data_IF_112705624796
#
_entry.id   IF_112705624796
#
_cell.length_a   1.000
_cell.length_b   1.000
_cell.length_c   1.000
_cell.angle_alpha   90.00
_cell.angle_beta   90.00
_cell.angle_gamma   90.00
#
_symmetry.space_group_name_H-M   'P 1'
#
loop_
_entity.id
_entity.type
_entity.pdbx_description
1 polymer ?
#
# COMPACT_ATOMS: atom_id res chain seq x y z
N UNK A 1 -4.24 15.66 -3.68
CA UNK A 1 -4.31 14.43 -4.40
C UNK A 1 -2.54 13.74 -4.41
N UNK A 2 -2.86 12.86 -4.24
CA UNK A 2 -1.11 12.26 -4.28
C UNK A 2 -0.69 12.44 -5.75
N UNK A 3 0.77 12.84 -5.34
CA UNK A 3 1.64 12.59 -6.95
C UNK A 3 1.98 11.49 -7.35
N UNK A 4 2.14 11.19 -8.89
CA UNK A 4 2.38 10.45 -9.52
C UNK A 4 4.15 9.23 -8.91
N UNK A 5 4.81 10.41 -8.51
CA UNK A 5 6.25 9.99 -8.07
C UNK A 5 5.99 9.45 -6.77
N UNK A 6 5.53 10.10 -6.16
CA UNK A 6 4.77 9.35 -4.33
C UNK A 6 4.40 7.79 -4.24
N UNK A 7 3.46 7.88 -5.42
CA UNK A 7 2.98 6.46 -5.66
C UNK A 7 3.49 5.07 -6.37
N UNK A 8 4.36 5.66 -7.60
CA UNK A 8 5.51 5.05 -8.16
C UNK A 8 6.40 4.61 -6.99
N UNK A 9 6.95 5.38 -5.99
CA UNK A 9 8.24 5.09 -5.19
C UNK A 9 7.21 4.04 -4.21
N UNK A 10 6.04 4.81 -3.64
CA UNK A 10 5.54 3.11 -2.68
C UNK A 10 5.20 1.99 -3.29
N UNK A 11 4.77 1.95 -4.66
CA UNK A 11 4.91 0.58 -5.50
C UNK A 11 6.32 0.05 -5.77
N UNK A 12 6.76 1.04 -5.76
CA UNK A 12 8.83 0.00 -6.04
C UNK A 12 9.42 -0.51 -4.03
N UNK A 13 8.30 0.20 -3.23
CA UNK A 13 8.63 -0.71 -2.14
C UNK A 13 7.67 -1.73 -1.34
N UNK A 14 6.55 -1.78 -1.86
CA UNK A 14 5.64 -2.69 -1.77
C UNK A 14 6.22 -4.07 -2.75
N UNK A 15 6.46 -3.84 -3.82
CA UNK A 15 7.22 -4.86 -4.60
C UNK A 15 8.58 -5.38 -4.06
N UNK A 16 9.22 -4.81 -3.31
CA UNK A 16 10.25 -5.69 -3.20
C UNK A 16 9.93 -6.82 -2.25
N UNK A 17 8.55 -7.01 -1.72
CA UNK A 17 8.08 -7.86 -0.88
C UNK A 17 7.11 -8.32 -1.62
N UNK A 18 5.97 -8.17 -2.49
CA UNK A 18 5.22 -8.38 -3.14
C UNK A 18 5.05 -8.33 -4.41
N UNK A 19 4.31 -9.49 -5.12
CA UNK A 19 4.37 -9.59 -6.87
C UNK A 19 2.96 -8.77 -7.09
N UNK A 20 2.03 -8.60 -6.63
CA UNK A 20 0.72 -7.62 -6.35
C UNK A 20 0.19 -6.76 -5.63
N UNK A 21 -0.08 -4.98 -5.88
CA UNK A 21 -0.62 -4.64 -5.32
C UNK A 21 -1.99 -3.65 -5.34
N UNK A 22 -2.92 -3.35 -4.45
CA UNK A 22 -4.05 -2.60 -4.95
C UNK A 22 -3.94 -0.99 -4.68
N UNK A 23 -4.70 -0.71 -5.02
CA UNK A 23 -5.14 0.88 -4.38
C UNK A 23 -5.05 1.30 -2.69
N UNK A 24 -6.18 0.34 -2.15
CA UNK A 24 -6.19 0.40 -0.83
C UNK A 24 -4.81 0.42 -0.22
N UNK A 25 -4.13 -0.91 -0.22
CA UNK A 25 -2.64 -0.84 0.35
C UNK A 25 -2.17 0.63 -0.13
N UNK A 26 -1.94 1.12 -1.48
CA UNK A 26 -0.77 2.51 -1.45
C UNK A 26 -1.51 3.70 -0.45
N UNK A 27 -3.16 3.47 -0.41
CA UNK A 27 -3.66 4.80 -0.04
C UNK A 27 -3.12 4.38 1.73
N UNK A 28 -3.29 3.43 2.51
CA UNK A 28 -2.62 2.91 3.93
C UNK A 28 -1.58 3.66 4.20
N UNK A 29 -0.56 3.30 3.10
CA UNK A 29 1.07 3.81 3.19
C UNK A 29 0.97 5.53 3.34
N UNK A 30 0.56 5.76 2.12
CA UNK A 30 0.46 7.24 2.37
C UNK A 30 -0.39 8.08 3.82
N UNK A 31 -1.32 7.19 4.05
CA UNK A 31 -2.12 7.74 5.56
C UNK A 31 -0.85 7.71 6.93
N UNK A 32 -0.76 6.62 6.58
CA UNK A 32 0.74 5.93 7.57
C UNK A 32 1.36 6.94 7.58
N UNK A 33 2.14 7.43 6.63
CA UNK A 33 3.03 8.46 6.16
C UNK A 33 3.11 10.35 6.76
N UNK A 34 1.87 10.03 6.97
CA UNK A 34 1.10 11.50 7.39
C UNK A 34 0.73 11.19 8.71
N UNK A 35 0.73 10.46 9.18
CA UNK A 35 0.16 9.88 10.85
C UNK A 35 1.74 9.66 11.18
N UNK A 36 2.72 9.44 11.22
CA UNK A 36 3.80 9.26 11.59
C UNK A 36 4.89 10.39 10.97
N UNK A 37 4.64 11.61 10.24
CA UNK A 37 5.13 12.77 10.20
C UNK A 37 4.81 13.93 11.57
N UNK A 38 3.70 13.68 11.57
CA UNK A 38 2.31 14.29 12.86
C UNK A 38 1.26 13.09 13.07
N UNK A 39 1.75 12.95 13.79
CA UNK A 39 0.02 11.68 14.96
C UNK A 39 -1.59 12.61 14.80
N UNK A 40 -1.39 14.34 14.86
CA UNK A 40 -2.66 14.92 14.86
C UNK A 40 -2.88 14.89 13.35
N UNK A 41 -2.42 14.80 12.73
CA UNK A 41 -2.36 15.16 10.94
C UNK A 41 -2.92 13.65 9.91
N UNK A 42 -3.75 14.16 10.65
CA UNK A 42 -5.11 12.82 9.79
C UNK A 42 -5.26 13.36 8.15
N UNK A 43 -4.95 12.61 6.97
CA UNK A 43 -4.98 12.80 5.65
C UNK A 43 -5.66 11.50 5.70
N UNK A 44 -7.22 12.10 4.99
CA UNK A 44 -7.91 10.62 3.96
C UNK A 44 -7.47 11.17 2.96
N UNK A 45 -6.97 9.92 2.00
CA UNK A 45 -6.27 9.96 0.70
C UNK A 45 -7.82 8.99 -0.40
N UNK A 46 -8.42 9.84 -1.05
CA UNK A 46 -9.44 8.91 -2.21
C UNK A 46 -8.86 8.10 -3.25
N UNK A 47 -9.20 6.99 -2.78
CA UNK A 47 -8.46 5.70 -3.59
C UNK A 47 -8.66 6.06 -4.97
N UNK A 48 -9.70 7.00 -5.63
CA UNK A 48 -9.98 7.29 -7.26
C UNK A 48 -8.72 7.73 -7.70
N UNK A 49 -8.39 8.98 -6.51
CA UNK A 49 -7.18 9.54 -7.21
C UNK A 49 -5.75 8.42 -7.52
N UNK A 50 -5.66 7.90 -6.58
CA UNK A 50 -4.40 6.71 -6.96
C UNK A 50 -4.84 5.78 -8.10
N UNK A 51 -6.05 5.33 -8.90
CA UNK A 51 -6.61 4.75 -9.14
C UNK A 51 -6.30 5.99 -10.84
N UNK A 52 -6.62 6.89 -10.67
CA UNK A 52 -5.97 7.78 -12.12
C UNK A 52 -5.12 7.58 -12.25
N UNK A 53 -3.73 7.31 -11.48
CA UNK A 53 -2.18 7.82 -11.48
C UNK A 53 -1.84 5.81 -12.34
N UNK A 54 -2.54 5.30 -11.75
CA UNK A 54 -2.66 3.89 -11.84
C UNK A 54 -2.87 3.44 -13.40
N UNK A 55 -3.75 4.23 -13.70
CA UNK A 55 -4.45 4.38 -15.53
C UNK A 55 -3.03 4.54 -16.36
N UNK A 56 -2.52 6.11 -15.74
CA UNK A 56 -1.52 6.86 -16.61
C UNK A 56 -0.19 5.31 -16.39
N UNK A 57 0.10 5.39 -15.20
CA UNK A 57 0.86 3.93 -15.41
C UNK A 57 0.96 2.97 -16.32
N UNK A 58 -0.44 2.55 -16.20
CA UNK A 58 -0.93 1.08 -17.52
C UNK A 58 -0.99 2.09 -18.68
N UNK A 59 -1.20 2.74 -18.98
CA UNK A 59 -1.11 3.47 -20.37
C UNK A 59 0.65 3.48 -20.84
N UNK A 60 1.29 3.91 -20.09
CA UNK A 60 2.80 3.76 -20.14
C UNK A 60 3.96 2.35 -19.70
N UNK A 61 2.97 1.33 -19.61
CA UNK A 61 3.25 0.05 -19.40
C UNK A 61 4.33 -0.38 -18.54
N UNK A 62 3.82 0.61 -17.59
CA UNK A 62 4.48 0.33 -16.17
C UNK A 62 3.85 -1.11 -15.23
N UNK A 63 2.50 -0.71 -15.42
CA UNK A 63 1.45 -1.58 -14.27
C UNK A 63 0.38 -2.49 -15.17
N UNK A 64 0.16 -3.47 -15.16
CA UNK A 64 -0.65 -4.31 -15.60
C UNK A 64 -1.78 -4.53 -14.66
N UNK A 65 -3.21 -4.46 -15.24
CA UNK A 65 -4.45 -4.76 -14.51
C UNK A 65 -4.78 -6.41 -14.36
N UNK A 66 -4.85 -6.73 -13.40
CA UNK A 66 -5.03 -8.21 -12.78
C UNK A 66 -6.14 -8.80 -12.25
N UNK A 67 -7.58 -8.89 -12.89
CA UNK A 67 -8.59 -8.87 -12.01
C UNK A 67 -9.01 -7.46 -10.85
N UNK A 68 -8.78 -8.00 -9.67
CA UNK A 68 -9.05 -6.16 -8.68
C UNK A 68 -7.55 -5.93 -8.36
N UNK A 69 -6.43 -6.40 -8.69
CA UNK A 69 -5.30 -5.78 -8.40
C UNK A 69 -4.37 -5.83 -9.58
N UNK A 70 -3.04 -5.43 -9.11
CA UNK A 70 -2.11 -4.22 -10.47
C UNK A 70 -0.60 -5.01 -9.65
N UNK A 71 -0.21 -5.37 -11.15
CA UNK A 71 1.25 -6.37 -11.34
C UNK A 71 1.94 -5.12 -12.07
N UNK A 72 3.10 -5.57 -11.31
CA UNK A 72 4.26 -4.80 -11.91
C UNK A 72 5.02 -4.82 -13.11
N UNK A 73 5.08 -4.25 -14.37
CA UNK A 73 5.82 -5.06 -15.28
C UNK A 73 7.69 -4.75 -15.18
N UNK A 74 8.41 -5.51 -15.91
CA UNK A 74 9.38 -5.14 -15.85
C UNK A 74 10.17 -3.87 -16.19
N UNK A 75 9.68 -3.40 -17.00
CA UNK A 75 9.60 -1.97 -16.97
C UNK A 75 9.28 -1.02 -16.09
N UNK A 76 8.26 -1.35 -15.48
CA UNK A 76 7.57 -0.58 -14.38
C UNK A 76 8.68 -0.61 -13.09
N UNK A 77 9.17 -1.47 -13.32
CA UNK A 77 10.22 -1.98 -11.93
C UNK A 77 11.36 -1.34 -11.86
N UNK A 78 11.75 -0.83 -13.09
CA UNK A 78 12.71 -0.10 -13.42
C UNK A 78 12.61 1.37 -13.25
N UNK A 79 11.75 2.27 -13.39
CA UNK A 79 10.68 3.10 -13.56
C UNK A 79 10.80 3.32 -12.14
N UNK A 80 9.53 2.53 -10.95
CA UNK A 80 9.55 3.31 -10.12
C UNK A 80 10.70 2.90 -8.93
N UNK A 81 11.94 2.12 -9.13
CA UNK A 81 12.47 1.81 -8.94
C UNK A 81 13.73 3.50 -8.66
N UNK A 82 13.70 4.14 -9.77
CA UNK A 82 14.08 4.93 -10.00
C UNK A 82 13.42 6.40 -9.75
N UNK A 83 11.90 6.32 -9.15
CA UNK A 83 11.00 6.80 -8.52
C UNK A 83 11.56 7.01 -6.99
N UNK A 84 11.56 5.77 -6.71
CA UNK A 84 12.27 5.52 -5.17
C UNK A 84 13.59 6.30 -5.08
N UNK A 85 14.63 5.84 -5.79
CA UNK A 85 15.86 6.65 -5.60
C UNK A 85 16.11 8.64 -5.97
N UNK A 86 14.72 9.24 -6.60
CA UNK A 86 14.86 10.38 -6.97
C UNK A 86 14.24 10.86 -5.26
N UNK A 87 13.85 10.55 -4.20
CA UNK A 87 13.53 10.54 -2.96
C UNK A 87 14.61 11.16 -2.56
N UNK A 88 14.38 12.58 -1.55
CA UNK A 88 15.46 12.91 -0.09
C UNK A 88 15.34 11.78 0.87
N UNK A 89 16.83 11.07 1.59
CA UNK A 89 16.74 10.21 2.33
C UNK A 89 15.84 9.95 3.26
N UNK A 90 15.06 11.09 3.98
CA UNK A 90 14.13 11.88 5.05
C UNK A 90 12.54 11.09 4.42
N UNK A 91 12.33 11.46 3.45
CA UNK A 91 11.29 10.79 3.13
C UNK A 91 11.25 9.39 2.52
N UNK A 92 12.40 8.78 2.06
CA UNK A 92 12.38 7.84 1.75
C UNK A 92 12.14 7.26 3.11
N UNK A 93 13.11 7.11 4.40
CA UNK A 93 12.58 6.65 5.72
C UNK A 93 11.32 6.68 6.15
N UNK A 94 10.69 7.67 6.05
CA UNK A 94 8.85 8.06 6.07
C UNK A 94 8.43 7.08 5.87
N UNK A 95 8.55 6.69 4.33
CA UNK A 95 7.94 5.62 3.16
C UNK A 95 7.96 4.45 3.58
N UNK A 96 9.32 3.87 4.19
CA UNK A 96 9.66 2.62 4.58
C UNK A 96 9.13 2.50 5.84
N UNK A 97 8.89 3.75 6.67
CA UNK A 97 8.49 3.30 8.57
C UNK A 97 6.49 3.31 8.14
N UNK A 98 6.76 3.74 7.26
CA UNK A 98 4.75 4.15 7.40
C UNK A 98 4.47 2.74 6.39
N UNK A 99 5.07 2.37 5.63
CA UNK A 99 4.78 0.52 4.96
C UNK A 99 4.69 -0.40 6.10
N UNK A 100 5.80 -0.55 7.02
CA UNK A 100 5.98 -1.47 8.30
C UNK A 100 5.40 -1.13 9.25
N UNK A 101 4.96 -0.04 9.46
CA UNK A 101 3.59 0.53 10.36
C UNK A 101 2.09 0.36 9.70
N UNK A 102 1.84 0.38 8.66
CA UNK A 102 0.88 -0.10 8.12
C UNK A 102 0.37 -1.79 7.87
N UNK A 103 1.81 -2.20 7.46
CA UNK A 103 1.87 -3.55 7.52
C UNK A 103 1.43 -4.62 8.55
N UNK A 104 1.94 -3.88 10.17
CA UNK A 104 1.79 -4.25 11.09
C UNK A 104 0.67 -4.14 11.96
N UNK A 105 -0.22 -3.06 11.49
CA UNK A 105 -1.73 -2.26 11.85
C UNK A 105 -2.55 -3.76 11.22
N UNK A 106 -2.66 -3.79 9.46
CA UNK A 106 -3.05 -4.52 9.38
C UNK A 106 -2.53 -6.49 9.70
N UNK A 107 -1.61 -6.72 10.29
CA UNK A 107 -1.61 -7.70 11.05
C UNK A 107 -2.33 -7.62 12.40
N UNK A 108 -2.31 -7.08 13.21
CA UNK A 108 -2.71 -6.38 14.37
C UNK A 108 -4.24 -6.82 14.49
N UNK A 109 -4.91 -6.11 12.95
CA UNK A 109 -6.68 -6.01 12.92
C UNK A 109 -7.37 -7.60 12.43
N UNK A 110 -6.07 -8.26 11.48
CA UNK A 110 -6.57 -9.69 11.23
C UNK A 110 -6.31 -10.56 12.51
N UNK A 111 -5.30 -10.53 13.51
CA UNK A 111 -5.22 -11.05 14.36
C UNK A 111 -6.48 -10.88 15.61
N UNK A 112 -6.98 -9.91 15.63
CA UNK A 112 -8.11 -9.50 16.28
C UNK A 112 -9.20 -10.34 15.44
N UNK A 113 -9.35 -10.07 14.57
CA UNK A 113 -10.65 -10.91 14.05
C UNK A 113 -10.61 -11.95 14.28
N UNK A 114 -9.45 -13.18 13.83
CA UNK A 114 -9.31 -14.37 13.98
C UNK A 114 -9.74 -15.18 15.67
N UNK A 115 -8.82 -14.12 16.46
CA UNK A 115 -9.71 -14.11 18.06
C UNK A 115 -11.11 -13.69 18.15
N UNK A 116 -11.80 -13.39 17.26
CA UNK A 116 -12.97 -13.06 17.55
C UNK A 116 -14.25 -13.96 17.11
N UNK A 117 -13.85 -14.74 16.10
CA UNK A 117 -14.82 -15.64 15.83
C UNK A 117 -15.37 -16.79 16.71
N UNK A 118 -16.44 -16.89 17.35
CA UNK A 118 -17.23 -17.53 17.94
C UNK A 118 -16.74 -19.21 17.64
N UNK A 119 -16.16 -20.12 18.37
CA UNK A 119 -16.27 -21.06 18.30
C UNK A 119 -17.60 -21.62 18.55
N UNK A 120 -18.75 -21.77 17.08
CA UNK A 120 -19.42 -22.82 16.98
C UNK A 120 -19.41 -24.16 17.55
N UNK A 121 -18.83 -24.26 18.69
CA UNK A 121 -18.51 -25.48 18.94
C UNK A 121 -20.14 -26.39 19.43
N UNK A 122 -21.11 -26.87 18.51
CA UNK A 122 -22.00 -27.29 18.95
C UNK A 122 -21.54 -28.21 20.35
N UNK A 123 -22.73 -27.44 21.54
CA UNK A 123 -22.96 -28.48 22.92
C UNK A 123 -23.79 -29.62 22.34
N UNK A 124 -23.44 -30.83 21.65
CA UNK A 124 -24.17 -31.68 21.52
C UNK A 124 -25.02 -31.92 23.10
N UNK A 125 -25.88 -31.85 23.23
CA UNK A 125 -27.20 -31.92 24.54
C UNK A 125 -27.29 -33.79 24.39
N UNK A 126 -26.84 -34.29 26.12
CA UNK A 126 -26.99 -35.57 25.99
C UNK A 126 -28.64 -35.59 26.64
#
# INVERSE_FOLDING_TARGET
MPKPETVGAIIALITEDRDDFDPETIKGVIESTYELIDEKKHVTINPESIKNILEEFISQGYVQKTGDKYLVTTQGRQAFKDMWKSLDPLTEAYFAGAYAYYEAKKEEAENKQHNTRPSHRKKRQR
#
